data_IF_737721807125
#
_entry.id   IF_737721807125
#
_cell.length_a   1.000
_cell.length_b   1.000
_cell.length_c   1.000
_cell.angle_alpha   90.00
_cell.angle_beta   90.00
_cell.angle_gamma   90.00
#
_symmetry.space_group_name_H-M   'P 1'
#
loop_
_entity.id
_entity.type
_entity.pdbx_description
1 polymer ?
#
# COMPACT_ATOMS: atom_id res chain seq x y z
N UNK A 1 -20.98 8.36 9.97
CA UNK A 1 -19.42 8.10 9.89
C UNK A 1 -19.21 7.05 10.56
N UNK A 2 -18.52 5.62 10.46
CA UNK A 2 -17.79 5.09 11.30
C UNK A 2 -16.87 5.32 11.93
N UNK A 3 -17.02 5.05 13.13
CA UNK A 3 -15.54 4.96 13.74
C UNK A 3 -15.29 3.32 14.02
N UNK A 4 -14.04 3.55 13.44
CA UNK A 4 -13.60 2.42 13.82
C UNK A 4 -12.51 1.69 14.90
N UNK A 5 -13.11 1.25 15.76
CA UNK A 5 -12.51 1.26 17.26
C UNK A 5 -10.93 0.14 17.26
N UNK A 6 -10.56 -0.43 15.94
CA UNK A 6 -9.09 -1.29 15.90
C UNK A 6 -7.99 -0.21 14.92
N UNK A 7 -8.77 1.14 14.35
CA UNK A 7 -7.97 2.48 13.84
C UNK A 7 -7.15 3.05 15.24
N UNK A 8 -8.44 3.51 15.78
CA UNK A 8 -8.19 4.20 16.98
C UNK A 8 -7.11 3.81 18.17
N UNK A 9 -7.70 2.73 17.87
CA UNK A 9 -6.22 1.83 18.87
C UNK A 9 -4.81 2.09 18.46
N UNK A 10 -4.81 1.56 16.65
CA UNK A 10 -3.55 1.74 16.42
C UNK A 10 -3.02 3.11 16.76
N UNK A 11 -3.68 4.32 16.35
CA UNK A 11 -3.44 5.67 16.15
C UNK A 11 -2.94 6.32 17.53
N UNK A 12 -4.03 5.43 18.76
CA UNK A 12 -2.63 5.47 20.05
C UNK A 12 -2.01 4.92 20.10
N UNK A 13 -1.43 3.44 19.76
CA UNK A 13 -0.43 2.94 19.99
C UNK A 13 0.95 3.59 18.92
N UNK A 14 0.58 4.31 17.92
CA UNK A 14 1.56 4.92 16.82
C UNK A 14 1.74 6.45 17.41
N UNK A 15 1.07 7.26 18.18
CA UNK A 15 1.05 8.31 18.87
C UNK A 15 2.05 8.23 20.38
N UNK A 16 1.63 7.25 21.01
CA UNK A 16 2.87 6.73 21.67
C UNK A 16 3.94 6.56 21.73
N UNK A 17 4.24 5.83 20.93
CA UNK A 17 5.44 5.13 20.23
C UNK A 17 6.33 6.65 19.64
N UNK A 18 5.78 7.56 18.62
CA UNK A 18 6.01 8.62 18.70
C UNK A 18 6.50 9.74 19.51
N UNK A 19 6.23 9.69 20.57
CA UNK A 19 6.43 10.56 21.55
C UNK A 19 7.64 10.34 22.66
N UNK A 20 7.62 8.74 22.33
CA UNK A 20 9.19 8.38 23.12
C UNK A 20 10.37 9.18 22.44
N UNK A 21 9.99 9.66 21.00
CA UNK A 21 11.08 9.32 19.93
C UNK A 21 11.00 11.28 20.02
N UNK A 22 10.33 12.50 20.86
CA UNK A 22 9.72 13.12 20.71
C UNK A 22 9.42 14.15 19.15
N UNK A 23 8.76 12.93 18.73
CA UNK A 23 7.93 13.00 16.94
C UNK A 23 8.42 13.43 16.16
N UNK A 24 10.49 12.73 16.43
CA UNK A 24 11.29 13.28 15.23
C UNK A 24 11.48 11.56 14.25
N UNK A 25 10.87 11.80 13.57
CA UNK A 25 11.02 11.06 11.84
C UNK A 25 11.94 10.61 11.82
N UNK A 26 13.17 10.82 11.89
CA UNK A 26 14.81 10.53 11.74
C UNK A 26 15.31 9.43 12.92
N UNK A 27 14.77 10.02 13.92
CA UNK A 27 15.11 8.46 14.89
C UNK A 27 13.65 7.42 14.89
N UNK A 28 12.58 7.43 14.66
CA UNK A 28 11.90 6.48 14.31
C UNK A 28 12.09 5.84 13.53
N UNK A 29 12.47 6.05 12.34
CA UNK A 29 13.11 5.51 10.91
C UNK A 29 14.44 5.24 11.36
N UNK A 30 15.36 5.36 12.21
CA UNK A 30 16.67 4.76 12.71
C UNK A 30 16.39 3.21 13.26
N UNK A 31 15.46 3.57 14.69
CA UNK A 31 14.80 2.92 15.21
C UNK A 31 14.23 1.20 14.36
N UNK A 32 13.67 1.85 13.32
CA UNK A 32 12.93 0.58 12.56
C UNK A 32 13.98 0.08 11.63
N UNK A 33 14.92 0.59 10.99
CA UNK A 33 16.00 -0.34 10.46
C UNK A 33 16.85 -0.58 11.07
N UNK A 34 16.65 -0.12 12.31
CA UNK A 34 17.99 -1.38 13.35
C UNK A 34 17.01 -2.94 13.37
N UNK A 35 15.87 -2.65 13.91
CA UNK A 35 14.99 -3.46 14.02
C UNK A 35 14.53 -4.69 12.56
N UNK A 36 14.67 -4.03 11.91
CA UNK A 36 15.10 -4.78 10.61
C UNK A 36 16.52 -5.44 10.18
N UNK A 37 17.19 -5.15 10.65
CA UNK A 37 18.60 -5.06 10.63
C UNK A 37 18.75 -6.60 11.89
N UNK A 38 18.47 -6.41 13.10
CA UNK A 38 18.47 -7.36 14.00
C UNK A 38 17.69 -8.69 13.33
N UNK A 39 16.43 -8.50 12.93
CA UNK A 39 15.28 -10.03 12.25
C UNK A 39 16.10 -10.21 11.53
N UNK A 40 16.19 -11.83 11.72
CA UNK A 40 16.95 -12.74 10.99
C UNK A 40 17.04 -13.27 9.93
N UNK A 41 15.87 -12.02 9.25
CA UNK A 41 15.00 -12.59 7.96
C UNK A 41 15.81 -11.53 6.81
N UNK A 42 16.91 -12.55 5.83
CA UNK A 42 16.82 -11.45 4.28
C UNK A 42 15.98 -10.33 4.17
N UNK A 43 16.43 -8.70 3.94
CA UNK A 43 16.16 -8.26 3.28
C UNK A 43 16.50 -8.35 1.76
N UNK A 44 15.25 -8.59 1.37
CA UNK A 44 15.39 -9.09 -0.14
C UNK A 44 15.05 -7.49 -0.89
N UNK A 45 16.01 -6.86 -2.10
CA UNK A 45 15.70 -5.69 -2.96
C UNK A 45 14.86 -6.52 -3.87
N UNK A 46 13.40 -6.34 -4.13
CA UNK A 46 12.93 -6.61 -5.34
C UNK A 46 12.49 -5.17 -6.25
N UNK A 47 13.71 -5.31 -7.08
CA UNK A 47 13.67 -4.25 -8.21
C UNK A 47 12.38 -4.75 -8.78
N UNK A 48 11.00 -3.39 -9.17
CA UNK A 48 10.12 -3.35 -9.74
C UNK A 48 10.19 -3.62 -10.97
N UNK A 49 10.02 -4.64 -12.07
CA UNK A 49 9.99 -4.61 -13.14
C UNK A 49 9.11 -3.58 -13.75
N UNK A 50 9.76 -3.02 -14.44
CA UNK A 50 9.46 -1.63 -15.29
C UNK A 50 7.96 -3.01 -16.20
N UNK A 51 6.79 -2.21 -15.85
CA UNK A 51 5.30 -3.23 -15.85
C UNK A 51 5.73 -2.50 -17.48
N UNK A 52 6.15 -4.13 -18.24
CA UNK A 52 5.45 -4.03 -19.79
C UNK A 52 4.17 -4.15 -19.61
N UNK A 53 3.31 -3.28 -19.77
CA UNK A 53 2.50 -2.15 -20.17
C UNK A 53 1.92 -3.18 -21.43
N UNK A 54 1.75 -4.38 -21.73
CA UNK A 54 0.96 -5.11 -22.91
C UNK A 54 -0.54 -4.01 -22.10
N UNK A 55 -1.13 -3.22 -22.82
CA UNK A 55 -2.53 -2.35 -22.09
C UNK A 55 -3.30 -3.68 -22.79
N UNK A 56 -4.38 -3.63 -21.64
CA UNK A 56 -5.26 -4.54 -21.43
C UNK A 56 -6.56 -3.88 -22.92
N UNK A 57 -6.02 -4.06 -23.75
CA UNK A 57 -7.22 -4.02 -24.69
C UNK A 57 -8.43 -4.79 -24.56
N UNK A 58 -9.23 -3.76 -23.87
CA UNK A 58 -10.48 -4.59 -23.74
C UNK A 58 -11.64 -4.52 -25.20
N UNK A 59 -11.79 -5.53 -25.59
CA UNK A 59 -12.22 -6.06 -26.56
C UNK A 59 -13.24 -4.71 -26.85
N UNK A 60 -13.23 -4.30 -28.36
CA UNK A 60 -14.49 -3.62 -29.44
C UNK A 60 -15.53 -5.19 -28.77
N UNK A 61 -16.71 -3.83 -28.70
CA UNK A 61 -17.91 -4.48 -28.30
C UNK A 61 -18.49 -4.12 -29.82
N UNK A 62 -18.74 -5.22 -30.92
CA UNK A 62 -19.51 -4.86 -31.94
C UNK A 62 -20.90 -5.27 -31.72
N UNK A 63 -21.48 -3.92 -31.31
CA UNK A 63 -22.79 -3.90 -31.32
C UNK A 63 -23.77 -4.09 -32.70
N UNK A 64 -24.49 -5.04 -32.88
CA UNK A 64 -24.97 -5.88 -33.26
C UNK A 64 -26.13 -4.96 -33.62
N UNK A 65 -26.09 -4.47 -35.59
CA UNK A 65 -26.83 -3.79 -35.70
C UNK A 65 -28.37 -4.43 -35.89
N UNK A 66 -29.29 -4.11 -34.93
CA UNK A 66 -30.47 -5.08 -34.91
C UNK A 66 -31.27 -4.70 -36.29
N UNK A 67 -31.86 -5.88 -36.06
CA UNK A 67 -32.52 -5.61 -37.87
C UNK A 67 -34.12 -5.18 -37.33
N UNK A 68 -34.52 -4.27 -38.34
CA UNK A 68 -36.24 -3.75 -38.18
C UNK A 68 -36.59 -3.99 -39.73
N UNK A 69 -36.86 -4.92 -40.35
CA UNK A 69 -38.05 -5.04 -41.15
C UNK A 69 -39.21 -4.61 -40.91
N UNK A 70 -39.95 -3.34 -40.95
CA UNK A 70 -41.41 -2.96 -41.26
C UNK A 70 -41.38 -1.91 -41.83
#
# INVERSE_FOLDING_TARGET
>A
MFQDEIVEEIHRICEEYSRSFNHDLKAIFADLQKQQAESEREVVNLSQKPGLTTRCSGRARDIGEDAKEY
#
